data_IF_074473884900
#
_entry.id   IF_074473884900
#
_cell.length_a   1.000
_cell.length_b   1.000
_cell.length_c   1.000
_cell.angle_alpha   90.00
_cell.angle_beta   90.00
_cell.angle_gamma   90.00
#
_symmetry.space_group_name_H-M   'P 1'
#
loop_
_entity.id
_entity.type
_entity.pdbx_description
1 polymer ?
#
# COMPACT_ATOMS: atom_id res chain seq x y z
N UNK A 1 6.39 -6.20 13.94
CA UNK A 1 5.71 -5.47 12.72
C UNK A 1 6.53 -5.54 11.48
N UNK A 2 5.71 -6.47 10.74
CA UNK A 2 7.14 -5.18 8.97
C UNK A 2 5.63 -4.98 8.06
N UNK A 3 5.85 -3.63 7.30
CA UNK A 3 4.86 -3.13 6.38
C UNK A 3 5.70 -2.45 5.15
N UNK A 4 5.16 -2.90 4.35
CA UNK A 4 5.72 -2.51 2.28
C UNK A 4 5.06 -0.95 2.61
N UNK A 5 5.75 -0.08 2.06
CA UNK A 5 4.83 1.28 1.54
C UNK A 5 5.39 1.24 0.55
N UNK A 6 4.33 0.95 -0.96
CA UNK A 6 4.58 1.06 -2.31
C UNK A 6 3.59 2.40 -2.86
N UNK A 7 4.98 2.80 -3.34
CA UNK A 7 4.61 4.40 -4.58
C UNK A 7 4.34 3.71 -5.99
N UNK A 8 3.26 4.19 -6.18
CA UNK A 8 2.58 3.47 -7.69
C UNK A 8 2.53 4.67 -8.79
N UNK A 9 3.18 5.96 -8.19
CA UNK A 9 3.82 6.97 -9.22
C UNK A 9 4.76 7.04 -10.26
N UNK A 10 4.54 6.98 -11.40
CA UNK A 10 5.45 6.94 -12.40
C UNK A 10 6.17 8.16 -12.24
N UNK A 11 6.20 9.27 -11.67
CA UNK A 11 6.68 10.80 -11.06
C UNK A 11 6.87 10.51 -9.98
N UNK A 12 8.34 11.24 -9.15
CA UNK A 12 8.45 11.51 -8.35
C UNK A 12 9.32 12.98 -8.30
N UNK A 13 8.90 13.68 -7.50
CA UNK A 13 7.99 13.68 -5.98
C UNK A 13 7.01 13.66 -6.98
N UNK A 14 5.78 13.23 -6.17
CA UNK A 14 4.19 13.29 -6.52
C UNK A 14 3.10 13.04 -5.11
N UNK A 15 2.17 13.96 -5.48
CA UNK A 15 0.95 13.69 -4.48
C UNK A 15 0.99 12.94 -3.64
N UNK A 16 0.97 11.68 -4.44
CA UNK A 16 0.48 10.20 -4.29
C UNK A 16 1.70 9.61 -3.14
N UNK A 17 3.08 9.96 -3.32
CA UNK A 17 4.39 9.79 -2.54
C UNK A 17 4.66 10.69 -1.40
N UNK A 18 3.77 11.97 -1.63
CA UNK A 18 3.44 12.48 -0.26
C UNK A 18 2.56 12.06 0.41
N UNK A 19 1.70 11.40 0.53
CA UNK A 19 0.69 11.11 1.05
C UNK A 19 1.66 9.79 2.20
N UNK A 20 2.41 9.08 0.89
CA UNK A 20 2.67 7.58 1.05
C UNK A 20 4.10 7.72 2.22
N UNK A 21 5.07 9.21 2.20
CA UNK A 21 5.83 9.43 3.15
C UNK A 21 4.86 9.88 4.15
N UNK A 22 4.26 10.75 4.44
CA UNK A 22 3.21 10.87 5.26
C UNK A 22 3.22 9.50 6.24
N UNK A 23 2.88 8.47 5.67
CA UNK A 23 2.21 7.24 6.22
C UNK A 23 3.55 6.45 6.63
N UNK A 24 4.52 6.81 6.35
CA UNK A 24 5.49 6.05 6.55
C UNK A 24 6.70 6.44 8.08
N UNK A 25 6.23 7.87 7.84
CA UNK A 25 6.33 8.43 9.32
C UNK A 25 5.68 8.36 10.51
N UNK A 26 4.62 8.14 10.37
CA UNK A 26 3.33 8.03 11.20
C UNK A 26 3.78 6.32 11.92
N UNK A 27 4.03 5.72 10.64
CA UNK A 27 4.18 3.68 11.51
C UNK A 27 5.60 3.62 11.68
N UNK A 28 6.73 4.72 11.21
CA UNK A 28 8.08 4.60 12.39
C UNK A 28 7.48 5.02 13.42
N UNK A 29 6.80 6.03 13.68
CA UNK A 29 6.91 6.40 14.88
C UNK A 29 6.08 5.71 16.27
N UNK A 30 5.55 4.46 15.74
CA UNK A 30 4.74 3.60 15.96
C UNK A 30 5.57 2.55 16.49
N UNK A 31 7.04 2.00 16.11
CA UNK A 31 7.71 1.06 16.40
C UNK A 31 7.66 -0.14 15.26
N UNK A 32 7.04 0.36 13.73
CA UNK A 32 6.46 -0.44 12.74
C UNK A 32 7.85 -0.54 11.45
N UNK A 33 8.59 -1.60 11.52
CA UNK A 33 9.51 -1.66 10.30
C UNK A 33 8.89 -1.68 9.40
N UNK A 34 9.31 -0.23 8.12
CA UNK A 34 8.54 0.08 7.03
C UNK A 34 9.57 -0.33 6.30
N UNK A 35 9.60 -0.84 5.12
CA UNK A 35 10.31 -0.86 4.42
C UNK A 35 9.72 -0.18 2.62
N UNK A 36 10.32 0.70 1.73
CA UNK A 36 9.55 1.23 1.01
C UNK A 36 10.03 1.22 -0.35
N UNK A 37 9.05 1.14 -1.31
CA UNK A 37 9.07 0.18 -2.58
C UNK A 37 8.28 1.69 -3.50
N UNK A 38 9.04 2.09 -4.57
CA UNK A 38 8.54 2.61 -5.74
C UNK A 38 8.75 2.00 -6.89
N UNK A 39 8.45 2.76 -8.28
CA UNK A 39 8.26 2.51 -9.32
C UNK A 39 9.70 2.45 -9.56
N UNK A 40 10.86 3.60 -9.46
CA UNK A 40 11.53 4.01 -10.06
C UNK A 40 13.18 2.70 -9.21
N UNK A 41 12.69 1.98 -8.38
CA UNK A 41 13.70 1.00 -7.79
C UNK A 41 13.31 -0.23 -9.19
N UNK A 42 12.96 -0.20 -10.02
CA UNK A 42 12.22 -1.46 -11.21
C UNK A 42 13.67 -0.53 -12.30
N UNK A 43 14.12 -1.49 -13.39
CA UNK A 43 14.33 -0.99 -14.48
C UNK A 43 12.74 -1.14 -15.77
N UNK A 44 12.52 -0.02 -16.04
CA UNK A 44 11.05 -0.14 -16.79
C UNK A 44 11.13 -1.18 -17.81
N UNK A 45 12.08 -1.63 -18.53
CA UNK A 45 11.76 -2.68 -19.45
C UNK A 45 11.69 -3.99 -18.48
N UNK A 46 11.98 -4.16 -17.32
CA UNK A 46 11.34 -5.32 -16.29
C UNK A 46 9.71 -5.44 -16.25
N UNK A 47 9.48 -4.26 -15.92
CA UNK A 47 7.98 -3.85 -15.52
C UNK A 47 7.15 -4.03 -16.92
N UNK A 48 7.37 -3.31 -18.14
CA UNK A 48 6.68 -2.50 -19.62
C UNK A 48 6.74 -4.52 -20.01
N UNK A 49 7.53 -5.49 -19.88
CA UNK A 49 8.35 -6.51 -20.59
C UNK A 49 8.10 -7.75 -20.31
N UNK A 50 7.20 -7.48 -18.54
CA UNK A 50 6.88 -8.65 -18.16
C UNK A 50 7.61 -9.22 -17.27
N UNK A 51 9.70 -9.19 -16.87
CA UNK A 51 10.43 -9.96 -16.86
C UNK A 51 10.62 -10.38 -15.41
N UNK A 52 9.49 -11.66 -15.07
CA UNK A 52 9.84 -12.56 -14.16
C UNK A 52 10.87 -13.12 -13.06
N UNK A 53 11.79 -12.66 -13.91
CA UNK A 53 13.15 -13.15 -13.00
C UNK A 53 14.01 -12.03 -12.87
N UNK A 54 13.72 -10.70 -12.85
CA UNK A 54 14.08 -9.10 -12.12
C UNK A 54 14.66 -9.55 -10.75
N UNK A 55 15.92 -9.37 -10.52
CA UNK A 55 16.57 -9.75 -9.15
C UNK A 55 15.87 -8.42 -8.53
N UNK A 56 15.45 -7.40 -8.65
CA UNK A 56 14.33 -6.48 -7.87
C UNK A 56 13.28 -6.93 -7.62
N UNK A 57 12.18 -7.21 -8.62
CA UNK A 57 11.30 -8.05 -8.07
C UNK A 57 11.13 -9.13 -7.60
N UNK A 58 12.37 -10.11 -7.38
CA UNK A 58 12.40 -10.89 -6.59
C UNK A 58 12.54 -10.50 -5.14
N UNK A 59 13.59 -9.29 -5.12
CA UNK A 59 13.77 -8.97 -3.59
C UNK A 59 12.44 -8.27 -3.18
N UNK A 60 11.48 -7.41 -3.92
CA UNK A 60 10.37 -7.29 -3.30
C UNK A 60 9.11 -8.42 -2.83
N UNK A 61 9.35 -9.59 -3.86
CA UNK A 61 8.87 -10.69 -3.11
C UNK A 61 9.14 -11.33 -1.80
N UNK A 62 10.42 -10.90 -1.70
CA UNK A 62 10.40 -12.06 -0.40
C UNK A 62 10.38 -10.94 0.63
N UNK A 63 10.22 -9.58 0.42
CA UNK A 63 10.29 -8.57 1.70
C UNK A 63 8.75 -8.71 1.89
N UNK A 64 7.72 -8.68 0.71
CA UNK A 64 6.36 -8.93 1.03
C UNK A 64 5.95 -10.30 1.79
N UNK A 65 6.63 -11.33 1.36
CA UNK A 65 6.14 -12.64 2.11
C UNK A 65 6.66 -12.38 3.77
N UNK A 66 7.47 -11.36 4.34
CA UNK A 66 7.50 -11.39 5.51
C UNK A 66 7.20 -10.16 6.29
N UNK A 67 6.60 -9.49 5.22
CA UNK A 67 5.57 -8.46 5.67
C UNK A 67 4.40 -8.61 6.28
N UNK A 68 3.51 -7.86 7.27
CA UNK A 68 2.22 -7.82 7.82
C UNK A 68 1.42 -7.18 6.89
N UNK A 69 1.69 -5.95 6.22
CA UNK A 69 0.80 -5.17 5.81
C UNK A 69 1.52 -4.23 4.57
N UNK A 70 0.60 -4.15 3.49
CA UNK A 70 0.83 -2.65 2.54
C UNK A 70 0.60 -1.50 2.88
N UNK A 71 0.60 -0.31 2.28
CA UNK A 71 0.65 0.75 1.85
C UNK A 71 0.68 1.11 0.66
N UNK A 72 -0.51 1.13 -0.42
CA UNK A 72 0.04 1.53 -1.37
C UNK A 72 -0.84 2.73 -1.87
N UNK A 73 0.45 3.63 -2.60
CA UNK A 73 -0.26 4.62 -2.97
C UNK A 73 -0.37 5.22 -4.75
N UNK A 74 -1.23 5.83 -5.20
CA UNK A 74 -1.29 5.94 -6.57
C UNK A 74 -1.98 7.04 -6.98
N UNK A 75 -1.50 7.81 -8.08
CA UNK A 75 -2.50 8.72 -8.46
C UNK A 75 -3.72 8.13 -9.59
N UNK A 76 -4.63 8.88 -9.98
CA UNK A 76 -5.72 8.31 -10.62
C UNK A 76 -5.43 8.70 -11.97
N UNK A 77 -5.96 8.11 -12.91
CA UNK A 77 -5.10 8.28 -14.07
C UNK A 77 -6.55 7.70 -15.43
N UNK A 78 -7.23 8.61 -16.11
CA UNK A 78 -8.63 7.86 -16.62
C UNK A 78 -8.90 7.15 -15.64
N UNK A 79 -9.70 7.62 -14.53
CA UNK A 79 -10.77 6.98 -14.32
C UNK A 79 -10.43 5.25 -13.16
N UNK A 80 -8.76 5.46 -13.43
CA UNK A 80 -7.79 4.01 -12.69
C UNK A 80 -6.70 4.59 -12.25
N UNK A 81 -6.32 3.65 -10.87
CA UNK A 81 -4.56 3.75 -10.58
C UNK A 81 -3.85 3.51 -11.77
N UNK A 82 -3.02 4.23 -11.65
CA UNK A 82 -1.67 4.29 -12.72
C UNK A 82 -1.37 3.22 -13.02
N UNK A 83 -1.17 2.70 -14.76
CA UNK A 83 -0.96 1.90 -15.35
C UNK A 83 0.32 0.93 -15.26
N UNK A 84 1.37 2.44 -14.47
CA UNK A 84 2.71 1.88 -14.17
C UNK A 84 2.79 0.99 -13.01
N UNK A 85 1.62 1.60 -12.02
CA UNK A 85 1.20 0.46 -10.92
C UNK A 85 1.15 -0.89 -11.50
N UNK A 86 0.17 -0.82 -12.25
CA UNK A 86 -0.54 -2.11 -12.70
C UNK A 86 0.59 -3.04 -13.14
N UNK A 87 1.65 -2.49 -14.02
CA UNK A 87 2.41 -3.73 -14.71
C UNK A 87 3.51 -3.72 -13.39
N UNK A 88 3.62 -3.45 -12.37
CA UNK A 88 4.04 -3.94 -11.17
C UNK A 88 3.61 -5.26 -10.63
N UNK A 89 1.78 -5.11 -10.23
CA UNK A 89 1.19 -5.67 -9.94
C UNK A 89 0.95 -6.81 -10.47
N UNK A 90 1.15 -6.77 -11.95
CA UNK A 90 0.92 -8.39 -12.83
C UNK A 90 1.89 -9.05 -12.47
N UNK A 91 2.83 -8.43 -12.15
CA UNK A 91 4.60 -9.45 -11.96
C UNK A 91 4.32 -10.33 -10.67
N UNK A 92 3.67 -9.72 -9.78
CA UNK A 92 3.59 -10.54 -8.31
C UNK A 92 2.65 -11.68 -8.66
N UNK A 93 3.44 -12.80 -7.80
CA UNK A 93 2.90 -13.88 -7.45
C UNK A 93 0.91 -14.38 -7.16
N UNK A 94 -0.07 -15.11 -7.28
CA UNK A 94 -0.58 -15.06 -7.41
C UNK A 94 -1.45 -14.65 -5.90
N UNK A 95 -0.96 -15.03 -4.91
CA UNK A 95 -0.83 -15.28 -3.46
C UNK A 95 0.23 -13.82 -2.79
N UNK A 96 0.64 -13.05 -3.46
CA UNK A 96 2.01 -12.03 -2.91
C UNK A 96 0.86 -11.42 -1.76
N UNK A 97 -0.51 -11.11 -1.37
CA UNK A 97 -1.33 -10.45 -0.51
C UNK A 97 -1.65 -11.18 0.49
N UNK A 98 -1.39 -12.73 0.34
CA UNK A 98 -2.16 -13.68 1.47
C UNK A 98 -1.46 -13.21 3.10
N UNK A 99 -2.48 -13.28 3.59
CA UNK A 99 -2.64 -12.69 5.29
C UNK A 99 -1.95 -11.00 5.28
N UNK A 100 -2.45 -10.45 4.50
CA UNK A 100 -1.72 -9.35 4.70
C UNK A 100 -3.10 -8.14 4.96
N UNK A 101 -2.80 -7.00 5.90
CA UNK A 101 -3.50 -6.14 5.81
C UNK A 101 -3.30 -4.86 4.35
N UNK A 102 -4.08 -4.67 3.75
CA UNK A 102 -4.06 -3.26 2.96
C UNK A 102 -4.87 -2.13 3.02
N UNK A 103 -3.65 -0.99 2.78
CA UNK A 103 -4.44 0.47 3.16
C UNK A 103 -4.32 1.24 1.53
N UNK A 104 -5.01 1.10 1.13
CA UNK A 104 -5.08 1.83 -0.06
C UNK A 104 -5.36 3.32 -0.18
N UNK A 105 -4.07 4.28 -0.99
CA UNK A 105 -4.20 5.81 -0.89
C UNK A 105 -4.00 5.73 -2.43
N UNK A 106 -4.91 6.80 -2.85
CA UNK A 106 -5.28 7.42 -4.20
C UNK A 106 -5.41 9.07 -4.01
N UNK A 107 -4.83 9.95 -5.02
CA UNK A 107 -4.72 11.20 -5.16
C UNK A 107 -5.41 11.51 -6.85
N UNK A 108 -6.17 12.45 -6.81
CA UNK A 108 -6.69 12.80 -8.24
C UNK A 108 -7.07 14.17 -8.39
N UNK A 109 -7.26 14.92 -9.74
CA UNK A 109 -7.98 15.93 -9.58
C UNK A 109 -8.91 16.32 -9.47
N UNK A 110 -9.77 15.50 -9.35
CA UNK A 110 -11.32 15.62 -8.39
C UNK A 110 -11.78 14.32 -7.99
N UNK A 111 -12.56 14.82 -7.27
CA UNK A 111 -13.48 13.75 -5.88
C UNK A 111 -14.46 13.17 -6.75
N UNK A 112 -14.97 12.87 -8.19
CA UNK A 112 -15.17 12.21 -8.96
C UNK A 112 -14.75 10.85 -9.02
N UNK A 113 -13.43 10.93 -9.01
CA UNK A 113 -12.49 9.82 -9.49
C UNK A 113 -11.91 9.11 -8.14
N UNK A 114 -12.62 9.24 -6.73
CA UNK A 114 -13.01 8.51 -5.74
C UNK A 114 -13.25 7.08 -5.93
N UNK A 115 -14.22 6.59 -6.22
CA UNK A 115 -14.61 5.09 -6.55
C UNK A 115 -13.86 4.20 -6.88
N UNK A 116 -12.47 4.76 -8.13
CA UNK A 116 -11.47 4.25 -8.80
C UNK A 116 -10.63 3.37 -7.69
N UNK A 117 -10.86 3.92 -6.29
CA UNK A 117 -10.17 2.63 -5.83
C UNK A 117 -10.86 1.85 -5.28
N UNK A 118 -12.25 2.01 -5.24
CA UNK A 118 -12.83 0.80 -4.59
C UNK A 118 -13.13 -0.38 -6.07
N UNK A 119 -13.65 0.78 -7.16
CA UNK A 119 -13.67 -0.11 -8.69
C UNK A 119 -12.83 -0.32 -9.04
N UNK A 120 -11.43 -0.28 -9.13
CA UNK A 120 -10.47 -0.36 -10.12
C UNK A 120 -9.12 -0.74 -9.39
N UNK A 121 -9.34 -0.39 -7.70
CA UNK A 121 -7.70 -0.98 -7.23
C UNK A 121 -8.00 -2.15 -6.13
N UNK A 122 -9.19 -1.95 -5.28
CA UNK A 122 -9.15 -3.24 -4.70
C UNK A 122 -9.45 -4.27 -5.18
N UNK A 123 -10.30 -4.65 -6.47
CA UNK A 123 -10.46 -5.93 -7.06
C UNK A 123 -9.22 -6.50 -7.50
N UNK A 124 -8.28 -5.54 -7.68
CA UNK A 124 -6.62 -6.14 -8.12
C UNK A 124 -5.77 -6.69 -6.88
N UNK A 125 -6.41 -5.86 -5.54
CA UNK A 125 -5.67 -6.49 -4.63
C UNK A 125 -5.93 -7.28 -3.66
N UNK A 126 -7.67 -7.53 -4.24
CA UNK A 126 -8.58 -9.05 -3.78
C UNK A 126 -7.95 -10.45 -4.60
N UNK A 127 -7.43 -10.00 -6.18
CA UNK A 127 -6.71 -11.20 -7.03
C UNK A 127 -5.87 -11.46 -6.04
N UNK A 128 -4.78 -10.55 -5.79
CA UNK A 128 -4.18 -11.11 -5.11
C UNK A 128 -4.14 -11.68 -3.87
N UNK A 129 -5.08 -11.92 -3.23
CA UNK A 129 -5.43 -12.56 -1.82
C UNK A 129 -5.27 -11.63 -1.19
N UNK A 130 -5.30 -10.86 -1.01
CA UNK A 130 -5.32 -9.58 0.77
C UNK A 130 -5.82 -9.76 1.55
N UNK A 131 -5.50 -10.10 2.87
CA UNK A 131 -6.77 -10.90 3.70
C UNK A 131 -7.83 -9.72 4.23
N UNK A 132 -7.42 -8.84 4.32
CA UNK A 132 -8.22 -7.23 4.71
C UNK A 132 -7.37 -6.02 3.90
N UNK A 133 -8.89 -5.33 2.96
CA UNK A 133 -8.17 -4.11 2.48
C UNK A 133 -9.49 -3.28 3.05
N UNK A 134 -9.08 -2.30 3.51
CA UNK A 134 -9.54 -1.36 4.37
C UNK A 134 -9.85 0.13 3.32
N UNK A 135 -10.74 0.96 3.83
CA UNK A 135 -11.12 1.79 3.46
C UNK A 135 -10.40 2.94 1.79
N UNK A 136 -9.65 2.65 3.03
CA UNK A 136 -8.15 3.40 2.36
C UNK A 136 -8.56 4.89 2.37
N UNK A 137 -8.03 6.17 1.54
CA UNK A 137 -8.06 7.51 1.26
C UNK A 137 -7.86 8.13 0.19
N UNK A 138 -9.27 8.51 -0.42
CA UNK A 138 -9.13 9.52 -1.57
C UNK A 138 -8.76 11.18 -1.19
N UNK A 139 -7.84 11.45 -1.67
CA UNK A 139 -7.17 13.23 -1.57
C UNK A 139 -7.18 13.19 -3.13
N UNK A 140 -8.02 14.79 -3.01
CA UNK A 140 -8.25 15.62 -4.30
C UNK A 140 -6.70 16.43 -4.32
N UNK A 141 -6.26 17.09 -5.43
CA UNK A 141 -5.12 17.70 -6.00
C UNK A 141 -5.13 18.58 -4.77
N UNK A 142 -6.22 19.77 -4.94
CA UNK A 142 -6.31 20.65 -4.12
C UNK A 142 -5.42 20.52 -2.29
N UNK A 143 -6.03 19.16 -2.57
CA UNK A 143 -5.79 18.75 -0.36
C UNK A 143 -4.24 18.59 -0.13
N UNK A 144 -3.14 18.24 -1.02
CA UNK A 144 -2.04 17.98 -1.26
C UNK A 144 -1.53 19.09 -1.20
N UNK A 145 -0.76 20.05 -0.50
CA UNK A 145 0.01 21.50 -0.86
C UNK A 145 1.67 21.29 -1.19
N UNK A 146 2.39 22.12 -1.68
CA UNK A 146 3.43 21.98 -1.86
C UNK A 146 4.68 20.55 -1.55
N UNK A 147 3.58 19.58 -2.92
CA UNK A 147 4.29 18.25 -2.67
C UNK A 147 5.55 17.89 -3.10
N UNK A 148 5.94 19.13 -3.78
CA UNK A 148 7.59 19.18 -4.42
C UNK A 148 8.79 19.37 -3.79
N UNK A 149 8.40 20.01 -2.72
CA UNK A 149 9.26 20.72 -1.41
C UNK A 149 9.22 20.20 0.35
N UNK A 150 7.47 20.85 0.29
CA UNK A 150 7.79 20.35 1.95
C UNK A 150 6.08 20.23 1.82
N UNK A 151 6.09 18.88 1.47
CA UNK A 151 4.46 18.30 1.66
C UNK A 151 3.40 18.37 2.52
N UNK A 152 2.57 19.65 2.94
CA UNK A 152 1.52 19.49 3.75
C UNK A 152 -0.04 19.45 2.99
N UNK A 153 -0.40 19.19 4.05
CA UNK A 153 -2.13 18.61 3.56
C UNK A 153 -2.77 19.52 4.29
N UNK A 154 -4.27 19.72 4.16
CA UNK A 154 -5.42 20.12 4.68
C UNK A 154 -5.50 19.50 5.67
N UNK A 155 -5.87 20.33 6.96
CA UNK A 155 -6.96 19.47 7.82
C UNK A 155 -7.89 18.91 8.04
N UNK A 156 -8.65 18.69 6.69
CA UNK A 156 -9.65 17.54 6.68
C UNK A 156 -8.96 16.14 6.32
N UNK A 157 -7.96 16.57 4.86
CA UNK A 157 -6.99 15.14 4.29
C UNK A 157 -6.57 14.28 5.95
N UNK A 158 -5.46 15.29 6.54
CA UNK A 158 -4.66 14.85 7.63
C UNK A 158 -5.48 13.85 8.44
N UNK A 159 -6.87 14.87 9.12
CA UNK A 159 -7.78 14.12 9.96
C UNK A 159 -7.85 12.67 9.31
N UNK A 160 -8.46 12.34 7.80
CA UNK A 160 -9.05 10.86 7.74
C UNK A 160 -7.09 10.62 7.30
N UNK A 161 -6.56 10.88 7.22
CA UNK A 161 -4.85 10.38 6.63
C UNK A 161 -4.87 9.22 7.99
N UNK A 162 -4.86 10.37 9.36
CA UNK A 162 -3.89 9.88 10.33
C UNK A 162 -5.63 8.82 11.07
N UNK A 163 -7.08 8.71 10.81
CA UNK A 163 -7.60 7.75 10.87
C UNK A 163 -7.72 6.60 10.41
N UNK A 164 -6.94 6.69 8.85
CA UNK A 164 -7.00 5.35 8.43
C UNK A 164 -5.55 4.74 8.50
N UNK A 165 -4.65 5.56 8.93
CA UNK A 165 -3.64 5.03 9.67
C UNK A 165 -3.79 4.04 11.00
N UNK A 166 -4.39 4.96 11.74
CA UNK A 166 -4.87 3.82 13.13
C UNK A 166 -5.58 3.06 12.99
N UNK A 167 -6.65 2.90 12.19
CA UNK A 167 -7.49 1.69 11.24
C UNK A 167 -6.60 0.79 11.15
N UNK A 168 -5.76 0.71 10.37
CA UNK A 168 -4.75 0.24 9.88
C UNK A 168 -3.31 -0.61 10.75
N UNK A 169 -2.90 0.41 11.82
CA UNK A 169 -2.28 -0.22 12.87
C UNK A 169 -2.79 -0.65 13.76
N UNK A 170 -4.49 -1.18 14.09
CA UNK A 170 -5.06 -1.60 15.02
C UNK A 170 -5.37 -3.02 13.91
N UNK A 171 -5.59 -3.05 12.73
CA UNK A 171 -5.61 -4.19 12.21
C UNK A 171 -4.67 -5.42 12.07
N UNK A 172 -3.24 -4.61 11.88
CA UNK A 172 -1.99 -5.51 12.10
C UNK A 172 -2.18 -5.60 13.07
N UNK A 173 -2.47 -4.88 14.54
CA UNK A 173 -2.44 -6.05 15.63
C UNK A 173 -3.21 -7.21 16.20
N UNK A 174 -4.51 -6.80 15.36
CA UNK A 174 -5.03 -7.99 16.05
C UNK A 174 -5.40 -9.56 15.10
N UNK A 175 -4.51 -8.83 13.83
CA UNK A 175 -3.86 -10.34 12.79
C UNK A 175 -2.82 -10.80 13.98
N UNK A 176 -1.97 -10.24 14.54
CA UNK A 176 -1.12 -10.88 15.26
C UNK A 176 -1.39 -11.86 16.49
N UNK A 177 -2.46 -10.91 17.11
CA UNK A 177 -3.93 -11.88 18.51
C UNK A 177 -3.61 -12.97 18.08
N UNK A 178 -4.75 -13.22 16.88
CA UNK A 178 -5.54 -14.32 16.07
C UNK A 178 -4.98 -15.24 15.90
N UNK A 179 -3.26 -15.21 15.16
CA UNK A 179 -2.35 -15.85 14.96
C UNK A 179 -1.83 -16.88 16.26
N UNK A 180 -1.49 -15.69 17.15
CA UNK A 180 -1.08 -16.31 18.24
C UNK A 180 -1.77 -17.39 19.45
N UNK A 181 -3.17 -17.02 19.12
CA UNK A 181 -4.13 -18.00 19.75
C UNK A 181 -4.55 -19.15 19.09
N UNK A 182 -4.64 -18.77 17.69
CA UNK A 182 -4.90 -20.14 17.07
C UNK A 182 -3.95 -21.40 17.09
N UNK A 183 -2.07 -21.02 17.02
CA UNK A 183 -1.00 -21.55 17.46
C UNK A 183 -1.08 -22.39 19.08
N UNK A 184 -2.01 -21.56 19.90
CA UNK A 184 -1.91 -22.11 21.07
C UNK A 184 -2.95 -22.98 21.56
N UNK A 185 -4.07 -23.00 20.86
CA UNK A 185 -4.98 -24.01 20.99
C UNK A 185 -5.01 -25.18 20.21
N UNK A 186 -3.88 -25.16 19.16
CA UNK A 186 -3.17 -26.30 18.95
C UNK A 186 -2.36 -27.23 19.76
N UNK A 187 -1.66 -26.73 20.44
CA UNK A 187 -0.34 -26.85 21.16
C UNK A 187 -1.17 -27.72 22.56
N UNK A 188 -2.63 -27.40 22.54
CA UNK A 188 -2.90 -28.57 23.80
C UNK A 188 -3.95 -30.01 23.70
N UNK A 189 -4.08 -29.49 22.23
CA UNK A 189 -4.43 -30.88 21.55
C UNK A 189 -3.61 -32.20 21.71
N UNK A 190 -2.32 -31.87 21.40
CA UNK A 190 -1.34 -33.09 21.81
C UNK A 190 -0.85 -33.47 22.95
N UNK A 191 -1.54 -32.88 24.20
CA UNK A 191 -0.59 -33.49 25.80
C UNK A 191 -1.71 -34.65 26.38
#
# INVERSE_FOLDING_TARGET
MRVITLAGSPRFPSRSSALLEYAREKLNALDVEVCHWNLHNFAPEDLLYARFDSPTLKTLIEQLKSADGLVVATPIYKASFSGALKTLLDLLPERALDGKVVLPLATGGTVAHLLAVDYALKPVLNALKAQEILHGVFADDSQVIDYQHKPHFTPNLQTRLDSALETFWHALNRRDRHAAAFHQSQGVAHA
#
